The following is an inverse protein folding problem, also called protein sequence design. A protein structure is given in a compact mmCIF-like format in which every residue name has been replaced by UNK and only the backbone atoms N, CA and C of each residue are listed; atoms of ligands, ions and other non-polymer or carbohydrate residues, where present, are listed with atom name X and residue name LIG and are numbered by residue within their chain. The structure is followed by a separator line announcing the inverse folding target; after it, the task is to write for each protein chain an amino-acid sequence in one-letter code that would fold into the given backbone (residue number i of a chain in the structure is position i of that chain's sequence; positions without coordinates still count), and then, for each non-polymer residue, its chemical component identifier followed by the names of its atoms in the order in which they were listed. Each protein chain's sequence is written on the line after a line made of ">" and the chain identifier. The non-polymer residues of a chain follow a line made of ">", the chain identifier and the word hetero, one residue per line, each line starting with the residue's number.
data_IF_050254142759
#
_entry.id   IF_050254142759
#
_cell.length_a   1.000
_cell.length_b   1.000
_cell.length_c   1.000
_cell.angle_alpha   90.00
_cell.angle_beta   90.00
_cell.angle_gamma   90.00
#
_symmetry.space_group_name_H-M   'P 1'
#
loop_
_entity.id
_entity.type
_entity.pdbx_description
1 polymer ?
#
# COMPACT_ATOMS: atom_id res chain seq x y z
N UNK A 1 -52.69 72.77 -29.21
CA UNK A 1 -51.50 72.26 -28.58
C UNK A 1 -50.93 70.67 -28.33
N UNK A 2 -51.63 69.52 -27.90
CA UNK A 2 -50.91 68.42 -28.31
C UNK A 2 -49.75 67.99 -28.74
N UNK A 3 -50.20 67.87 -30.74
CA UNK A 3 -49.51 68.00 -31.71
C UNK A 3 -47.95 68.06 -31.76
N UNK A 4 -47.80 69.70 -31.11
CA UNK A 4 -46.79 70.33 -30.68
C UNK A 4 -45.73 69.88 -30.05
N UNK A 5 -46.03 69.31 -28.80
CA UNK A 5 -45.88 68.28 -27.28
C UNK A 5 -44.87 67.15 -27.49
N UNK A 6 -45.68 66.49 -28.83
CA UNK A 6 -45.35 65.48 -29.17
C UNK A 6 -44.47 65.21 -30.00
N UNK A 7 -43.95 65.95 -30.96
CA UNK A 7 -43.02 66.37 -31.96
C UNK A 7 -41.61 66.65 -31.13
N UNK A 8 -42.09 67.46 -29.56
CA UNK A 8 -40.62 68.06 -29.12
C UNK A 8 -39.74 67.18 -27.90
N UNK A 9 -40.96 66.07 -27.63
CA UNK A 9 -40.75 64.55 -27.00
C UNK A 9 -39.74 63.74 -27.98
N UNK A 10 -40.14 63.76 -29.22
CA UNK A 10 -39.41 62.98 -29.92
C UNK A 10 -37.91 63.39 -30.10
N UNK A 11 -37.63 64.47 -30.82
CA UNK A 11 -36.57 65.29 -31.10
C UNK A 11 -35.60 65.22 -29.44
N UNK A 12 -36.31 65.33 -28.47
CA UNK A 12 -35.62 65.25 -27.33
C UNK A 12 -35.43 63.88 -26.88
N UNK A 13 -35.83 62.83 -27.21
CA UNK A 13 -35.48 60.92 -26.87
C UNK A 13 -34.42 60.87 -28.08
N UNK A 14 -34.26 61.57 -29.34
CA UNK A 14 -33.51 61.52 -30.36
C UNK A 14 -32.17 61.74 -30.03
N UNK A 15 -32.04 63.20 -29.31
CA UNK A 15 -30.92 64.04 -29.07
C UNK A 15 -30.35 63.12 -27.79
N UNK A 16 -30.98 62.51 -27.12
CA UNK A 16 -30.79 61.57 -25.93
C UNK A 16 -30.10 60.39 -26.36
N UNK A 17 -30.43 59.53 -27.69
CA UNK A 17 -30.31 58.79 -27.68
C UNK A 17 -28.55 59.43 -28.69
N UNK A 18 -28.32 60.43 -29.12
CA UNK A 18 -27.06 60.85 -30.05
C UNK A 18 -26.57 61.57 -28.66
N UNK A 19 -26.59 61.15 -28.50
CA UNK A 19 -25.58 62.06 -26.86
C UNK A 19 -25.26 60.88 -26.02
N UNK A 20 -25.61 59.73 -25.64
CA UNK A 20 -25.29 58.99 -25.64
C UNK A 20 -24.09 57.59 -25.91
N UNK A 21 -23.08 58.14 -26.08
CA UNK A 21 -22.28 57.21 -27.00
C UNK A 21 -21.93 55.69 -25.82
N UNK A 22 -22.72 55.04 -25.97
CA UNK A 22 -22.91 53.51 -25.09
C UNK A 22 -21.92 52.82 -25.48
N UNK A 23 -20.54 52.88 -26.11
CA UNK A 23 -19.10 52.37 -26.00
C UNK A 23 -19.08 52.23 -25.09
N UNK A 24 -19.40 51.53 -23.95
CA UNK A 24 -18.47 50.69 -23.24
C UNK A 24 -17.43 49.32 -24.20
N UNK A 25 -16.78 49.96 -24.52
CA UNK A 25 -15.36 49.30 -24.78
C UNK A 25 -14.82 49.35 -23.26
N UNK A 26 -15.39 48.46 -22.06
CA UNK A 26 -14.33 48.81 -21.22
C UNK A 26 -13.48 47.38 -21.07
N UNK A 27 -12.45 47.82 -21.69
CA UNK A 27 -10.91 46.79 -21.55
C UNK A 27 -11.13 46.08 -19.90
N UNK A 28 -11.80 45.17 -20.08
CA UNK A 28 -12.11 44.31 -18.75
C UNK A 28 -10.75 43.88 -18.66
N UNK A 29 -9.91 44.87 -17.36
CA UNK A 29 -8.69 44.08 -16.97
C UNK A 29 -9.02 43.05 -15.66
N UNK A 30 -8.38 41.72 -16.22
CA UNK A 30 -8.71 41.08 -15.11
C UNK A 30 -8.10 40.58 -14.12
N UNK A 31 -8.31 40.49 -12.76
CA UNK A 31 -7.71 40.90 -11.87
C UNK A 31 -7.03 39.53 -11.29
N UNK A 32 -5.49 39.58 -11.36
CA UNK A 32 -5.06 38.31 -11.02
C UNK A 32 -3.75 38.22 -9.71
N UNK A 33 -3.73 37.07 -9.08
CA UNK A 33 -2.90 37.07 -8.24
C UNK A 33 -1.16 36.77 -8.97
N UNK A 34 -0.08 37.35 -8.30
CA UNK A 34 0.78 36.75 -9.40
C UNK A 34 1.80 36.17 -7.73
N UNK A 35 2.72 35.30 -8.76
CA UNK A 35 4.18 35.06 -8.00
C UNK A 35 4.95 34.81 -8.13
N UNK A 36 6.55 35.63 -8.43
CA UNK A 36 7.41 35.54 -8.68
C UNK A 36 8.43 33.54 -8.52
N UNK A 37 8.91 33.46 -9.63
CA UNK A 37 9.31 32.11 -9.70
C UNK A 37 10.53 31.97 -8.95
N UNK A 38 11.22 31.09 -7.82
CA UNK A 38 11.93 30.68 -7.37
C UNK A 38 12.53 29.37 -7.31
N UNK A 39 13.60 29.01 -7.30
CA UNK A 39 14.09 27.59 -6.73
C UNK A 39 13.46 27.08 -5.48
N UNK A 40 13.06 25.73 -4.95
CA UNK A 40 12.71 25.17 -3.77
C UNK A 40 13.33 23.41 -3.83
N UNK A 41 13.73 23.27 -2.42
CA UNK A 41 13.45 21.59 -2.24
C UNK A 41 12.45 21.15 -3.06
N UNK A 42 11.71 19.96 -3.52
CA UNK A 42 11.05 19.43 -4.27
C UNK A 42 10.63 18.24 -3.59
N UNK A 43 10.14 17.35 -3.08
CA UNK A 43 9.72 15.99 -2.96
C UNK A 43 8.54 15.12 -3.48
N UNK A 44 8.62 14.35 -4.28
CA UNK A 44 7.73 13.29 -4.52
C UNK A 44 7.04 12.05 -3.79
N UNK A 45 5.70 12.42 -3.29
CA UNK A 45 5.43 11.35 -2.69
C UNK A 45 4.01 10.36 -2.73
N UNK A 46 4.38 9.03 -2.82
CA UNK A 46 3.00 8.02 -2.68
C UNK A 46 2.73 8.18 -1.49
N UNK A 47 1.38 8.56 -1.14
CA UNK A 47 0.07 8.60 0.50
C UNK A 47 -0.35 6.75 -0.03
N UNK A 48 -0.12 6.46 1.16
CA UNK A 48 -0.82 4.87 1.31
C UNK A 48 -1.07 4.38 2.50
N UNK A 49 -2.61 3.95 2.73
CA UNK A 49 -2.93 3.61 3.86
C UNK A 49 -2.57 2.20 4.21
N UNK A 50 -2.49 1.59 5.84
CA UNK A 50 -2.26 0.35 5.91
C UNK A 50 -2.26 -0.02 7.35
N UNK A 51 -2.02 -1.10 8.00
CA UNK A 51 -1.64 -1.63 9.20
C UNK A 51 -0.32 -1.75 9.25
N UNK A 52 -0.33 -1.63 10.91
CA UNK A 52 0.98 -1.75 11.65
C UNK A 52 1.05 -2.93 11.75
N UNK A 53 1.92 -3.98 11.53
CA UNK A 53 2.22 -5.42 12.28
C UNK A 53 3.29 -5.63 12.46
N UNK A 54 3.90 -6.83 13.37
CA UNK A 54 5.48 -6.93 13.67
C UNK A 54 6.21 -7.69 12.84
N UNK A 55 7.52 -7.57 12.60
CA UNK A 55 8.24 -8.19 11.60
C UNK A 55 8.10 -9.30 11.18
N UNK A 56 8.19 -9.71 12.63
CA UNK A 56 7.90 -11.76 13.07
C UNK A 56 6.87 -11.97 14.05
N UNK A 57 5.70 -13.04 13.38
CA UNK A 57 4.49 -12.84 14.18
C UNK A 57 4.90 -14.68 14.27
N UNK A 58 4.30 -15.27 15.41
CA UNK A 58 4.75 -17.19 15.17
C UNK A 58 3.16 -17.39 15.66
N UNK A 59 2.63 -17.79 14.77
CA UNK A 59 1.35 -18.56 15.26
C UNK A 59 1.40 -20.08 15.37
N UNK A 60 1.33 -20.37 16.80
CA UNK A 60 1.03 -21.66 17.27
C UNK A 60 -0.29 -22.04 17.66
N UNK A 61 -0.43 -23.30 17.14
CA UNK A 61 -1.76 -24.23 16.79
C UNK A 61 -1.72 -25.40 17.45
N UNK A 62 -2.98 -25.87 17.83
CA UNK A 62 -3.08 -27.30 17.55
C UNK A 62 -2.83 -28.14 16.47
N UNK A 63 -1.94 -29.28 16.65
CA UNK A 63 -2.10 -30.07 15.69
C UNK A 63 -3.11 -31.53 15.79
N UNK A 64 -2.97 -31.73 16.68
CA UNK A 64 -4.78 -32.42 17.14
C UNK A 64 -6.07 -32.11 17.56
N UNK A 65 -6.78 -32.03 17.41
CA UNK A 65 -8.18 -31.97 18.10
C UNK A 65 -8.18 -32.48 19.50
N UNK A 66 -8.27 -31.61 20.79
CA UNK A 66 -7.67 -32.07 22.11
C UNK A 66 -8.14 -30.74 22.85
N UNK A 67 -8.48 -31.37 24.36
CA UNK A 67 -9.08 -30.22 24.87
C UNK A 67 -7.98 -29.22 25.49
N UNK A 68 -7.94 -28.03 26.45
CA UNK A 68 -6.60 -27.51 26.51
C UNK A 68 -7.00 -27.49 27.95
N UNK A 69 -5.88 -28.19 28.47
CA UNK A 69 -5.72 -28.28 30.27
C UNK A 69 -5.72 -27.27 31.35
N UNK A 70 -4.66 -26.36 30.68
CA UNK A 70 -3.96 -25.33 30.95
C UNK A 70 -3.30 -24.53 30.52
N UNK A 71 -3.31 -22.89 30.96
CA UNK A 71 -2.92 -22.11 30.27
C UNK A 71 -2.36 -21.35 31.13
N UNK A 72 -0.97 -20.95 30.78
CA UNK A 72 -0.16 -19.69 31.75
C UNK A 72 0.46 -18.39 31.55
N UNK A 73 -0.71 -18.25 30.74
CA UNK A 73 0.09 -16.81 29.95
C UNK A 73 -1.46 -16.42 29.83
N UNK A 74 -1.40 -14.53 29.68
CA UNK A 74 -2.52 -14.04 29.27
C UNK A 74 -1.66 -13.40 27.93
N UNK A 75 -2.88 -12.52 27.03
CA UNK A 75 -2.33 -11.38 26.13
C UNK A 75 -1.45 -10.16 26.82
N UNK A 76 -0.37 -9.83 26.21
CA UNK A 76 0.42 -8.81 26.35
C UNK A 76 1.31 -9.20 27.32
N UNK A 77 1.48 -10.60 27.58
CA UNK A 77 2.34 -10.96 28.52
C UNK A 77 4.32 -11.47 27.70
N UNK A 78 5.20 -10.87 28.26
CA UNK A 78 6.10 -11.14 27.19
C UNK A 78 7.00 -12.74 27.98
N UNK A 79 7.16 -13.10 26.95
CA UNK A 79 7.86 -14.48 27.32
C UNK A 79 8.81 -14.37 26.86
N UNK A 80 9.88 -15.98 27.52
CA UNK A 80 11.20 -16.13 27.01
C UNK A 80 11.14 -17.23 26.07
N UNK A 81 12.39 -17.39 25.19
CA UNK A 81 12.04 -18.95 24.62
C UNK A 81 12.19 -19.92 25.38
N UNK A 82 10.99 -20.93 25.36
CA UNK A 82 11.17 -22.03 26.07
C UNK A 82 10.17 -21.87 27.51
N UNK A 83 9.66 -20.57 27.55
CA UNK A 83 8.85 -20.45 28.80
C UNK A 83 7.31 -21.78 28.17
N UNK A 84 6.78 -21.95 28.57
CA UNK A 84 5.35 -22.87 28.93
C UNK A 84 4.79 -21.98 28.84
N UNK A 85 3.38 -22.02 27.73
CA UNK A 85 2.54 -21.24 27.41
C UNK A 85 0.98 -22.42 27.90
N UNK A 86 1.08 -22.96 27.08
CA UNK A 86 -0.62 -23.60 27.22
C UNK A 86 0.30 -24.90 27.10
N UNK A 87 -0.83 -25.74 27.80
CA UNK A 87 -0.98 -27.53 27.55
C UNK A 87 -2.07 -28.07 27.39
N UNK A 88 -2.21 -29.07 26.37
CA UNK A 88 -3.43 -29.96 25.94
C UNK A 88 -3.33 -31.20 26.31
N UNK A 89 -4.35 -31.90 26.55
CA UNK A 89 -4.88 -32.88 26.80
C UNK A 89 -3.95 -34.18 26.18
N UNK A 90 -2.82 -34.94 26.98
CA UNK A 90 -1.78 -35.31 26.66
C UNK A 90 -2.04 -37.53 27.24
N UNK A 91 -3.34 -37.28 27.75
CA UNK A 91 -3.24 -38.58 28.06
C UNK A 91 -3.44 -39.70 27.25
N UNK A 92 -3.90 -39.61 25.94
CA UNK A 92 -4.08 -40.71 24.97
C UNK A 92 -2.27 -40.76 24.44
N UNK A 93 -1.85 -39.57 24.26
CA UNK A 93 -0.38 -39.47 23.84
C UNK A 93 0.63 -40.22 24.62
N UNK A 94 0.58 -39.51 25.46
CA UNK A 94 1.00 -40.93 26.77
C UNK A 94 1.13 -41.99 27.08
N UNK A 95 0.10 -42.27 26.68
CA UNK A 95 -0.39 -43.53 27.04
C UNK A 95 0.43 -44.27 25.94
N UNK A 96 0.07 -43.92 24.62
CA UNK A 96 0.60 -44.33 23.05
C UNK A 96 2.24 -44.30 23.46
N UNK A 97 3.00 -43.26 23.71
CA UNK A 97 3.98 -43.02 23.90
C UNK A 97 5.00 -44.23 24.57
N UNK A 98 4.17 -44.19 25.66
CA UNK A 98 4.71 -45.42 27.01
C UNK A 98 4.40 -47.10 25.90
N UNK A 99 3.39 -47.44 25.13
CA UNK A 99 3.74 -48.79 24.76
C UNK A 99 4.48 -48.41 23.60
N UNK A 100 5.15 -47.50 22.77
CA UNK A 100 5.78 -47.47 21.93
C UNK A 100 7.54 -47.79 22.68
N UNK A 101 7.38 -47.44 23.88
CA UNK A 101 8.46 -47.37 24.96
C UNK A 101 8.88 -48.87 25.35
N UNK A 102 7.86 -49.39 25.84
CA UNK A 102 7.75 -50.77 26.42
C UNK A 102 7.94 -51.63 25.29
N UNK A 103 7.64 -51.43 23.58
CA UNK A 103 7.74 -52.38 22.24
C UNK A 103 9.54 -52.02 22.41
N UNK A 104 9.96 -51.55 22.14
CA UNK A 104 11.86 -50.94 22.22
C UNK A 104 12.17 -51.37 22.84
N UNK A 105 11.93 -51.63 24.49
CA UNK A 105 12.62 -52.66 25.35
C UNK A 105 12.22 -53.93 24.69
N UNK A 106 11.18 -54.48 24.45
CA UNK A 106 10.92 -55.95 23.61
C UNK A 106 11.85 -56.05 22.73
N UNK A 107 11.81 -55.27 21.61
CA UNK A 107 12.59 -55.99 20.67
C UNK A 107 14.06 -55.43 20.81
N UNK A 108 13.99 -54.30 22.01
CA UNK A 108 16.04 -55.16 22.47
C UNK A 108 16.64 -55.95 23.19
N UNK A 109 15.79 -56.34 23.96
CA UNK A 109 15.95 -57.69 24.44
C UNK A 109 16.23 -58.82 23.48
N UNK A 110 15.24 -58.99 22.40
CA UNK A 110 15.43 -59.95 21.24
C UNK A 110 16.84 -59.49 20.34
N UNK A 111 16.77 -58.37 19.85
CA UNK A 111 17.79 -58.19 19.61
C UNK A 111 19.18 -58.55 19.99
N UNK A 112 19.90 -58.13 21.39
CA UNK A 112 20.37 -58.77 22.28
C UNK A 112 20.71 -60.29 22.33
N UNK A 113 19.64 -61.30 22.65
CA UNK A 113 19.66 -62.50 22.14
C UNK A 113 20.14 -62.83 20.83
N UNK A 114 19.43 -62.24 19.89
CA UNK A 114 20.48 -62.86 18.48
C UNK A 114 21.76 -62.46 18.10
N UNK A 115 22.12 -61.53 18.59
CA UNK A 115 22.99 -60.72 18.81
C UNK A 115 24.17 -61.61 19.56
N UNK A 116 23.91 -62.49 20.99
CA UNK A 116 24.31 -62.97 21.36
C UNK A 116 24.42 -64.80 20.62
N UNK A 117 23.82 -65.17 19.93
CA UNK A 117 23.50 -66.38 19.30
C UNK A 117 24.21 -65.96 18.26
N UNK A 118 24.78 -64.94 17.18
CA UNK A 118 25.57 -64.42 16.03
C UNK A 118 26.79 -64.78 16.49
N UNK A 119 27.61 -64.20 18.13
CA UNK A 119 28.39 -64.03 18.39
C UNK A 119 29.19 -65.48 18.24
N UNK A 120 28.07 -66.40 19.37
CA UNK A 120 28.40 -67.88 19.19
C UNK A 120 28.69 -68.55 18.28
N UNK A 121 27.47 -68.51 17.03
CA UNK A 121 28.18 -69.09 16.04
C UNK A 121 29.06 -68.70 15.11
N UNK A 122 29.26 -67.17 15.08
CA UNK A 122 30.59 -66.91 14.70
C UNK A 122 31.82 -67.61 14.71
N UNK A 123 31.82 -67.94 16.49
CA UNK A 123 33.19 -68.27 16.83
C UNK A 123 33.40 -69.98 16.73
N UNK A 124 32.24 -70.48 16.39
CA UNK A 124 31.96 -71.68 16.07
C UNK A 124 32.41 -72.23 14.24
N UNK A 125 32.30 -71.17 13.37
CA UNK A 125 32.57 -70.66 12.40
C UNK A 125 33.75 -70.72 11.93
N UNK A 126 34.64 -70.21 13.34
CA UNK A 126 36.26 -70.14 12.88
C UNK A 126 36.52 -71.23 13.03
N UNK A 127 36.13 -72.48 13.66
CA UNK A 127 37.11 -73.17 14.16
C UNK A 127 36.23 -74.81 13.01
N UNK A 128 35.48 -73.85 11.72
CA UNK A 128 34.86 -74.86 10.97
C UNK A 128 33.87 -75.93 11.56
N UNK A 129 32.89 -75.52 12.56
CA UNK A 129 32.00 -76.57 13.08
C UNK A 129 30.59 -75.65 12.37
N UNK A 130 30.59 -75.57 11.84
CA UNK A 130 29.38 -74.83 11.10
C UNK A 130 29.54 -74.77 9.40
N UNK A 131 28.57 -75.11 9.11
CA UNK A 131 28.06 -74.13 7.29
C UNK A 131 27.99 -72.43 6.94
N UNK A 132 28.53 -72.28 5.92
CA UNK A 132 28.22 -71.16 5.29
C UNK A 132 26.85 -70.68 5.53
N UNK A 133 26.08 -71.88 4.84
CA UNK A 133 24.29 -71.50 5.01
C UNK A 133 24.05 -71.53 6.38
N UNK A 134 24.37 -72.15 7.59
CA UNK A 134 23.92 -71.70 9.29
C UNK A 134 24.11 -70.52 9.28
N UNK A 135 25.64 -69.91 9.00
CA UNK A 135 26.62 -68.41 9.52
C UNK A 135 25.30 -67.26 8.67
N UNK A 136 24.81 -67.78 7.45
CA UNK A 136 23.90 -66.90 6.54
C UNK A 136 22.63 -66.77 7.42
N UNK A 137 22.13 -67.84 7.82
CA UNK A 137 20.99 -67.68 8.13
C UNK A 137 20.71 -67.11 9.76
N UNK A 138 21.96 -67.03 10.38
CA UNK A 138 22.07 -66.14 11.50
C UNK A 138 22.28 -65.00 11.53
N UNK A 139 23.25 -64.22 10.70
CA UNK A 139 23.42 -63.49 10.48
C UNK A 139 21.98 -62.33 9.61
N UNK A 140 21.31 -63.05 9.16
CA UNK A 140 19.89 -62.83 8.50
C UNK A 140 18.66 -62.95 9.61
N UNK A 141 18.88 -63.47 10.54
CA UNK A 141 18.42 -63.34 11.88
C UNK A 141 18.34 -61.99 12.77
N UNK A 142 19.64 -62.40 12.82
CA UNK A 142 20.67 -61.01 13.47
C UNK A 142 19.57 -59.36 12.55
N UNK A 143 20.08 -58.70 11.44
CA UNK A 143 19.73 -58.50 10.54
C UNK A 143 18.25 -57.92 10.81
N UNK A 144 17.47 -59.10 10.80
CA UNK A 144 16.01 -59.00 10.72
C UNK A 144 15.47 -58.31 12.50
N UNK A 145 16.06 -58.75 13.38
CA UNK A 145 16.21 -58.33 14.67
C UNK A 145 16.64 -56.73 14.83
N UNK A 146 17.44 -56.82 14.37
CA UNK A 146 18.07 -55.28 14.44
C UNK A 146 17.21 -54.14 13.52
N UNK A 147 16.72 -54.56 12.25
CA UNK A 147 15.67 -53.90 11.49
C UNK A 147 14.54 -53.53 12.29
N UNK A 148 14.09 -54.83 13.25
CA UNK A 148 12.55 -54.62 13.85
C UNK A 148 12.85 -53.87 15.03
N UNK A 149 13.96 -53.65 15.75
CA UNK A 149 14.57 -52.62 16.70
C UNK A 149 14.02 -51.31 16.26
N UNK A 150 15.28 -51.55 14.56
CA UNK A 150 14.96 -49.98 14.49
C UNK A 150 13.84 -49.14 14.06
N UNK A 151 12.97 -50.14 13.42
CA UNK A 151 11.70 -49.74 13.37
C UNK A 151 11.03 -49.25 14.91
N UNK A 152 10.98 -50.06 15.41
CA UNK A 152 10.19 -49.64 16.85
C UNK A 152 10.68 -48.75 17.47
N UNK A 153 12.44 -48.10 17.50
CA UNK A 153 12.75 -46.87 17.85
C UNK A 153 12.18 -45.87 17.25
N UNK A 154 11.88 -45.92 15.53
CA UNK A 154 11.36 -45.14 14.81
C UNK A 154 10.25 -44.52 15.24
N UNK A 155 9.25 -45.38 15.29
CA UNK A 155 7.96 -45.59 16.26
C UNK A 155 8.09 -44.88 17.27
N UNK A 156 8.59 -44.92 18.47
CA UNK A 156 9.22 -44.27 19.52
C UNK A 156 9.41 -42.76 19.31
N UNK A 157 9.97 -42.28 18.49
CA UNK A 157 10.52 -41.10 18.11
C UNK A 157 9.36 -40.12 17.77
N UNK A 158 8.81 -41.08 16.88
CA UNK A 158 7.28 -39.95 16.39
C UNK A 158 6.64 -39.77 17.26
N UNK A 159 5.87 -40.90 18.63
CA UNK A 159 5.43 -40.55 19.22
C UNK A 159 5.70 -39.59 20.17
N UNK A 160 7.01 -39.87 21.06
CA UNK A 160 7.35 -38.94 21.50
C UNK A 160 7.34 -37.37 20.49
N UNK A 161 7.88 -37.42 19.63
CA UNK A 161 7.47 -36.07 18.97
C UNK A 161 6.54 -35.30 19.62
N UNK A 162 5.12 -36.12 18.83
CA UNK A 162 3.71 -35.82 18.83
C UNK A 162 3.29 -35.56 20.87
N UNK A 163 3.98 -36.32 21.64
CA UNK A 163 3.60 -35.77 22.87
C UNK A 163 4.21 -34.49 23.16
N UNK A 164 5.49 -34.47 22.76
CA UNK A 164 6.18 -32.77 23.09
C UNK A 164 5.10 -31.73 22.50
N UNK A 165 4.65 -31.79 21.09
CA UNK A 165 3.88 -31.14 20.54
C UNK A 165 2.41 -30.72 21.25
N UNK A 166 2.36 -31.71 21.97
CA UNK A 166 0.70 -31.51 23.23
C UNK A 166 1.05 -30.49 24.23
N UNK A 167 2.39 -29.75 24.45
CA UNK A 167 2.84 -28.70 25.45
C UNK A 167 3.44 -27.41 24.23
N UNK A 168 2.31 -26.83 24.23
CA UNK A 168 3.17 -25.10 23.55
C UNK A 168 3.89 -24.85 24.19
N UNK A 169 4.94 -24.58 24.08
CA UNK A 169 6.27 -23.96 24.63
C UNK A 169 6.72 -22.80 23.63
N UNK A 170 7.13 -21.53 24.06
CA UNK A 170 7.87 -20.53 23.38
C UNK A 170 9.12 -20.79 22.27
N UNK A 171 8.86 -20.53 20.92
CA UNK A 171 10.10 -20.63 20.04
C UNK A 171 11.44 -20.14 20.49
N UNK A 172 11.21 -18.77 20.90
CA UNK A 172 11.79 -17.75 20.89
C UNK A 172 10.82 -16.65 21.45
N UNK A 173 11.93 -15.60 22.20
CA UNK A 173 11.58 -14.59 22.79
C UNK A 173 10.67 -13.65 22.17
N UNK A 174 9.19 -13.18 22.92
CA UNK A 174 8.31 -12.27 22.58
C UNK A 174 7.34 -12.04 23.15
N UNK A 175 6.34 -11.16 22.55
CA UNK A 175 4.73 -10.81 23.54
C UNK A 175 3.63 -11.40 22.99
N UNK A 176 2.83 -12.07 24.25
CA UNK A 176 1.08 -12.91 22.95
C UNK A 176 0.80 -11.88 22.79
N UNK A 177 0.74 -11.43 21.55
CA UNK A 177 -0.24 -11.04 20.83
C UNK A 177 -2.14 -11.21 20.66
N UNK A 178 -2.02 -12.60 20.84
CA UNK A 178 -3.70 -12.83 20.61
C UNK A 178 -3.55 -14.71 21.68
N UNK A 179 -4.94 -14.68 22.09
CA UNK A 179 -4.83 -16.21 22.88
C UNK A 179 -6.15 -16.18 22.75
N UNK A 180 -6.70 -17.68 22.04
CA UNK A 180 -7.93 -18.11 22.08
C UNK A 180 -8.28 -19.11 22.90
N UNK A 181 -9.66 -19.28 23.43
CA UNK A 181 -9.80 -20.65 24.01
C UNK A 181 -9.31 -20.66 25.49
N UNK A 182 -10.19 -21.36 26.38
CA UNK A 182 -10.15 -21.32 27.91
C UNK A 182 -9.85 -22.61 28.55
N UNK A 183 -9.46 -22.91 29.99
CA UNK A 183 -9.66 -24.14 30.10
C UNK A 183 -10.63 -24.80 29.98
N UNK A 184 -10.60 -25.95 28.95
CA UNK A 184 -11.70 -26.78 28.82
C UNK A 184 -12.20 -27.05 27.67
N UNK A 185 -11.84 -25.70 27.07
CA UNK A 185 -12.66 -25.74 25.26
C UNK A 185 -11.60 -26.62 24.51
N UNK A 186 -12.39 -27.21 23.43
CA UNK A 186 -11.85 -27.97 22.69
C UNK A 186 -10.88 -27.40 21.68
N UNK A 187 -9.59 -27.23 21.84
CA UNK A 187 -8.61 -26.71 20.51
C UNK A 187 -8.74 -27.86 19.15
N UNK A 188 -9.64 -27.02 18.28
CA UNK A 188 -9.71 -28.06 16.67
C UNK A 188 -8.09 -27.71 16.01
N UNK A 189 -7.17 -28.91 16.30
CA UNK A 189 -6.49 -29.54 15.50
C UNK A 189 -6.20 -29.70 14.45
N UNK A 190 -5.34 -30.23 13.45
CA UNK A 190 -5.51 -31.12 11.80
C UNK A 190 -5.12 -30.52 10.87
N UNK A 191 -5.55 -31.25 9.82
CA UNK A 191 -4.01 -30.78 8.84
C UNK A 191 -4.83 -29.83 7.40
N UNK A 192 -6.62 -29.59 7.53
CA UNK A 192 -6.78 -28.87 6.73
C UNK A 192 -7.41 -27.58 7.21
N UNK A 193 -7.54 -26.88 8.41
CA UNK A 193 -7.79 -25.97 8.92
C UNK A 193 -7.42 -25.54 10.68
N UNK A 194 -6.02 -26.06 10.81
CA UNK A 194 -5.80 -26.12 12.74
C UNK A 194 -5.93 -24.26 13.12
N UNK A 195 -6.90 -24.10 14.03
CA UNK A 195 -7.05 -23.51 15.12
C UNK A 195 -5.51 -22.68 15.60
N UNK A 196 -5.32 -21.58 15.43
CA UNK A 196 -4.09 -20.86 15.88
C UNK A 196 -5.07 -20.48 17.23
N UNK A 197 -3.88 -20.93 18.56
CA UNK A 197 -4.64 -20.83 19.39
C UNK A 197 -3.53 -19.40 20.48
N UNK A 198 -2.66 -19.36 19.91
CA UNK A 198 -1.82 -18.06 20.26
C UNK A 198 -0.88 -17.51 19.43
N UNK A 199 -0.76 -16.37 19.40
CA UNK A 199 0.39 -15.67 18.22
C UNK A 199 1.42 -14.82 19.51
N UNK A 200 2.73 -15.14 18.89
CA UNK A 200 4.17 -14.60 19.38
C UNK A 200 4.34 -13.58 18.67
N UNK A 201 4.49 -12.33 18.79
CA UNK A 201 5.06 -11.25 18.40
C UNK A 201 6.38 -10.67 18.79
N UNK A 202 7.46 -10.46 17.82
CA UNK A 202 8.38 -8.95 18.30
C UNK A 202 8.10 -7.82 18.03
N UNK A 203 7.59 -7.30 19.29
CA UNK A 203 7.33 -5.79 19.15
C UNK A 203 8.54 -4.99 19.18
N UNK A 204 9.53 -5.19 19.54
CA UNK A 204 10.55 -4.50 19.16
C UNK A 204 10.83 -4.34 18.04
N UNK A 205 10.31 -4.72 16.68
CA UNK A 205 10.39 -4.63 15.12
C UNK A 205 9.46 -4.71 14.49
N UNK A 206 8.27 -3.26 14.25
CA UNK A 206 7.32 -3.15 13.48
C UNK A 206 7.40 -3.04 12.36
N UNK A 207 6.16 -3.21 11.03
CA UNK A 207 6.16 -2.89 10.15
C UNK A 207 4.98 -2.37 9.57
N UNK A 208 4.82 -1.55 8.55
CA UNK A 208 3.49 -1.18 8.16
C UNK A 208 2.91 -1.42 7.04
N UNK A 209 2.03 -2.68 6.85
CA UNK A 209 1.58 -3.15 5.55
C UNK A 209 0.81 -2.16 4.70
N UNK A 210 0.82 -1.35 3.65
CA UNK A 210 0.56 -0.22 3.21
C UNK A 210 -0.19 -1.33 1.44
N UNK A 211 -1.31 -0.41 1.22
CA UNK A 211 -1.87 -0.46 0.11
C UNK A 211 -1.63 0.22 -1.05
N UNK A 212 -0.60 0.13 -1.62
CA UNK A 212 -0.36 0.86 -3.16
C UNK A 212 -1.37 1.22 -4.01
N UNK A 213 -1.68 2.31 -4.51
CA UNK A 213 -2.01 2.14 -5.77
C UNK A 213 -1.31 1.58 -7.30
N UNK A 214 -2.01 1.03 -8.38
CA UNK A 214 -1.40 0.61 -9.71
C UNK A 214 -0.75 1.63 -9.95
N UNK A 215 -1.35 2.77 -10.17
CA UNK A 215 -0.88 3.49 -10.74
C UNK A 215 0.59 4.47 -10.08
N UNK A 216 0.68 4.45 -8.66
CA UNK A 216 1.52 4.94 -8.20
C UNK A 216 2.84 4.07 -7.57
N UNK A 217 2.87 2.71 -7.96
CA UNK A 217 3.54 1.52 -7.47
C UNK A 217 5.05 1.60 -8.14
N UNK A 218 4.51 1.86 -9.03
CA UNK A 218 5.87 2.31 -10.92
C UNK A 218 7.10 3.65 -9.57
N UNK A 219 6.61 4.23 -9.25
CA UNK A 219 7.43 5.44 -8.60
C UNK A 219 8.17 4.62 -7.54
N UNK A 220 7.52 3.85 -6.65
CA UNK A 220 8.21 3.19 -5.26
C UNK A 220 9.40 2.08 -5.46
N UNK A 221 10.43 2.03 -4.85
CA UNK A 221 11.32 1.19 -4.95
C UNK A 221 11.74 0.89 -3.22
N UNK A 222 12.94 0.04 -3.35
CA UNK A 222 13.18 -0.72 -2.46
C UNK A 222 14.05 0.43 -1.50
N UNK A 223 13.97 0.58 -0.42
CA UNK A 223 15.04 1.64 0.47
C UNK A 223 14.50 2.88 0.21
N UNK A 224 13.48 3.32 -0.24
CA UNK A 224 12.91 4.38 -0.36
C UNK A 224 12.54 5.15 1.51
N UNK A 225 13.27 6.37 1.63
CA UNK A 225 12.24 6.71 3.05
C UNK A 225 10.79 6.62 3.24
N UNK A 226 10.42 6.62 4.10
CA UNK A 226 8.92 7.09 4.62
C UNK A 226 8.79 7.71 5.53
N UNK A 227 7.59 8.21 5.61
CA UNK A 227 7.22 8.79 6.97
C UNK A 227 5.99 8.24 7.36
N UNK A 228 5.56 7.49 8.26
CA UNK A 228 4.40 6.86 9.27
C UNK A 228 3.95 7.63 9.92
N UNK A 229 2.69 7.69 9.82
CA UNK A 229 1.90 8.38 10.74
C UNK A 229 1.11 7.70 11.10
N UNK A 230 0.91 7.18 12.30
CA UNK A 230 0.11 5.87 13.24
C UNK A 230 -1.23 6.43 13.64
N UNK A 231 -2.22 6.56 13.47
CA UNK A 231 -3.39 7.10 13.83
C UNK A 231 -3.94 7.27 15.41
N UNK A 232 -3.05 6.51 16.00
CA UNK A 232 -2.99 6.37 17.72
C UNK A 232 -2.06 7.20 18.10
N UNK A 233 -0.99 8.08 17.60
CA UNK A 233 -0.56 9.16 17.89
C UNK A 233 0.29 10.50 17.03
N UNK A 234 -1.16 10.87 16.66
CA UNK A 234 -1.57 12.30 15.57
C UNK A 234 -0.66 13.07 15.60
N UNK A 235 0.29 13.29 17.07
CA UNK A 235 1.54 14.59 16.88
C UNK A 235 2.95 13.91 16.64
N UNK A 236 2.87 12.80 16.14
CA UNK A 236 4.02 12.20 16.11
C UNK A 236 4.16 11.29 14.45
N UNK A 237 5.62 11.55 13.67
CA UNK A 237 5.70 10.65 12.66
C UNK A 237 7.01 10.26 12.76
N UNK A 238 6.58 8.78 12.37
CA UNK A 238 7.93 7.95 12.17
C UNK A 238 8.77 7.41 10.66
N UNK A 239 10.34 7.92 11.70
CA UNK A 239 10.28 7.64 9.91
C UNK A 239 10.47 5.54 9.84
N UNK A 240 10.44 5.25 8.23
CA UNK A 240 10.34 4.31 8.22
C UNK A 240 11.54 3.60 6.84
N UNK A 241 11.51 2.38 6.14
CA UNK A 241 11.76 2.84 4.76
C UNK A 241 11.68 1.50 4.46
N UNK A 242 11.19 1.72 2.97
CA UNK A 242 10.78 0.73 2.03
C UNK A 242 11.62 -0.45 2.02
N UNK A 243 11.02 -2.07 2.71
CA UNK A 243 11.84 -3.14 2.89
C UNK A 243 11.26 -3.99 1.61
N UNK A 244 10.40 -3.93 1.28
CA UNK A 244 9.47 -5.36 0.45
C UNK A 244 8.38 -4.41 -0.69
N UNK A 245 8.56 -4.73 -1.44
CA UNK A 245 7.50 -4.20 -2.79
C UNK A 245 6.73 -5.46 -3.49
N UNK A 246 5.46 -6.01 -3.14
CA UNK A 246 4.99 -6.95 -3.94
C UNK A 246 4.87 -6.94 -5.42
N UNK A 247 5.37 -8.17 -6.27
CA UNK A 247 4.78 -8.53 -7.48
C UNK A 247 3.74 -9.14 -8.02
N UNK A 248 3.13 -8.64 -6.94
CA UNK A 248 1.72 -9.64 -7.30
C UNK A 248 0.67 -8.38 -6.64
N UNK A 249 -0.36 -7.76 -7.27
CA UNK A 249 -1.92 -7.15 -6.60
C UNK A 249 -2.43 -8.01 -5.56
N UNK A 250 -3.17 -7.53 -5.03
CA UNK A 250 -3.89 -8.11 -3.90
C UNK A 250 -4.88 -7.40 -4.88
N UNK A 251 -6.01 -8.22 -5.20
CA UNK A 251 -7.91 -7.75 -5.81
C UNK A 251 -8.24 -7.97 -4.23
N UNK A 252 -8.92 -7.16 -3.87
CA UNK A 252 -10.58 -7.09 -2.90
C UNK A 252 -11.37 -7.63 -3.16
N UNK A 253 -11.78 -8.18 -3.51
CA UNK A 253 -13.52 -8.40 -3.93
C UNK A 253 -14.36 -8.24 -2.80
N UNK A 254 -13.83 -6.72 -2.61
CA UNK A 254 -15.50 -5.88 -2.35
C UNK A 254 -16.91 -6.39 -3.41
N UNK A 255 -18.07 -6.81 -3.16
CA UNK A 255 -18.63 -7.33 -4.34
C UNK A 255 -19.72 -6.15 -4.77
N UNK A 256 -19.24 -5.08 -4.94
CA UNK A 256 -19.46 -3.88 -6.11
C UNK A 256 -18.27 -3.47 -7.08
N UNK A 257 -18.98 -3.21 -8.28
CA UNK A 257 -18.19 -3.24 -9.69
C UNK A 257 -17.17 -2.51 -9.30
N UNK A 258 -16.31 -2.07 -8.84
CA UNK A 258 -14.96 -1.50 -8.97
C UNK A 258 -14.00 -2.48 -8.22
N UNK A 259 -13.18 -2.76 -9.14
CA UNK A 259 -12.45 -3.77 -8.72
C UNK A 259 -11.36 -2.60 -8.18
N UNK A 260 -10.43 -2.14 -7.22
CA UNK A 260 -9.48 -1.72 -7.08
C UNK A 260 -8.44 -2.71 -7.00
N UNK A 261 -7.14 -2.12 -7.95
CA UNK A 261 -6.11 -3.08 -8.29
C UNK A 261 -4.40 -2.29 -6.80
N UNK A 262 -4.31 -3.08 -5.80
CA UNK A 262 -3.66 -2.64 -5.15
C UNK A 262 -2.08 -3.35 -5.11
N UNK A 263 -1.35 -3.01 -4.66
CA UNK A 263 0.19 -3.36 -4.59
C UNK A 263 0.63 -3.53 -2.99
N UNK A 264 0.89 -4.58 -2.59
CA UNK A 264 1.34 -4.53 -0.85
C UNK A 264 2.94 -3.82 -1.11
N UNK A 265 2.86 -3.39 0.07
CA UNK A 265 4.24 -2.68 0.89
C UNK A 265 4.66 -2.77 1.40
N UNK A 266 5.72 -3.13 2.50
CA UNK A 266 6.43 -3.34 3.85
C UNK A 266 6.90 -2.19 3.67
N UNK A 267 6.51 -1.83 4.76
CA UNK A 267 7.50 -0.04 5.55
C UNK A 267 7.84 -0.87 6.53
N UNK A 268 9.14 -0.87 6.99
CA UNK A 268 10.08 -1.25 8.35
C UNK A 268 10.27 -0.08 8.96
N UNK A 269 9.63 0.29 9.92
CA UNK A 269 9.50 0.90 11.00
C UNK A 269 11.48 1.31 11.60
N UNK A 270 11.41 2.33 11.57
CA UNK A 270 13.08 2.64 12.10
C UNK A 270 13.24 2.33 13.68
N UNK A 271 11.59 3.55 14.63
CA UNK A 271 11.77 3.69 15.70
C UNK A 271 10.64 3.06 15.74
N UNK A 272 10.18 2.86 17.05
CA UNK A 272 9.25 2.05 17.61
C UNK A 272 8.36 2.41 18.79
N UNK A 273 6.91 3.12 19.24
CA UNK A 273 7.34 3.74 20.21
C UNK A 273 6.17 2.61 21.32
N UNK A 274 6.40 2.61 22.44
CA UNK A 274 5.85 1.89 23.53
C UNK A 274 4.31 2.32 23.95
N UNK A 275 3.80 0.58 23.98
CA UNK A 275 2.43 0.76 23.54
C UNK A 275 1.83 0.63 22.21
N UNK A 276 2.69 0.86 21.00
CA UNK A 276 2.09 0.10 19.26
C UNK A 276 1.79 -0.83 19.28
N UNK A 277 0.92 -1.40 18.70
CA UNK A 277 -0.13 -2.74 18.93
C UNK A 277 -0.06 -2.79 17.59
N UNK A 278 -0.04 -4.23 17.09
CA UNK A 278 -0.10 -5.12 15.60
C UNK A 278 -1.96 -4.70 15.69
N UNK A 279 -2.48 -4.04 14.22
CA UNK A 279 -3.86 -4.01 13.88
C UNK A 279 -3.97 -2.35 13.94
N UNK A 280 -2.87 -1.92 14.61
CA UNK A 280 -3.55 0.32 14.43
C UNK A 280 -3.06 0.01 12.88
N UNK A 281 -4.16 1.19 12.54
CA UNK A 281 -4.29 1.61 11.40
C UNK A 281 -2.86 3.04 11.24
N UNK A 282 -2.21 2.78 10.15
CA UNK A 282 -1.39 3.59 9.79
C UNK A 282 -1.29 4.75 8.66
N UNK A 283 -1.02 6.00 8.39
CA UNK A 283 -0.78 6.42 7.20
C UNK A 283 0.76 6.85 6.86
N UNK A 284 1.15 6.08 5.48
CA UNK A 284 2.39 6.40 4.90
C UNK A 284 2.71 7.15 4.16
N UNK A 285 3.67 8.34 3.99
CA UNK A 285 4.26 8.65 2.89
C UNK A 285 5.58 8.85 2.56
N UNK A 286 5.37 7.41 1.36
CA UNK A 286 6.87 7.50 0.70
C UNK A 286 7.23 8.33 -0.16
N UNK A 287 8.76 8.91 0.36
CA UNK A 287 9.28 9.45 -0.52
C UNK A 287 9.81 9.20 -1.86
N UNK A 288 9.29 9.33 -2.92
CA UNK A 288 10.03 8.45 -4.10
C UNK A 288 10.81 9.13 -5.09
N UNK A 289 10.96 10.50 -4.82
CA UNK A 289 11.94 11.70 -5.54
C UNK A 289 12.22 12.31 -4.54
N UNK A 290 13.42 12.82 -4.95
CA UNK A 290 13.84 14.10 -4.02
C UNK A 290 14.98 15.21 -5.05
N UNK A 291 14.33 16.23 -5.38
CA UNK A 291 15.41 16.95 -5.77
C UNK A 291 15.38 18.74 -4.87
N UNK A 292 16.73 18.88 -5.36
CA UNK A 292 17.56 20.07 -4.45
C UNK A 292 17.09 21.55 -5.63
N UNK A 293 17.10 22.55 -5.21
CA UNK A 293 16.61 23.90 -5.77
C UNK A 293 16.46 23.68 -7.14
N UNK A 294 15.20 22.99 -7.44
CA UNK A 294 14.38 22.56 -8.73
C UNK A 294 13.73 24.12 -8.71
N UNK A 295 13.22 24.70 -10.04
CA UNK A 295 12.33 25.47 -9.91
C UNK A 295 11.22 25.20 -10.24
N UNK A 296 10.13 25.63 -9.31
CA UNK A 296 9.07 25.84 -9.31
C UNK A 296 7.68 26.09 -9.39
N UNK A 297 6.66 26.10 -9.65
CA UNK A 297 5.11 26.47 -9.70
C UNK A 297 4.34 25.94 -9.40
N UNK A 298 3.32 26.91 -8.15
CA UNK A 298 2.26 26.24 -7.76
C UNK A 298 1.24 24.97 -8.98
N UNK A 299 0.72 24.44 -8.61
CA UNK A 299 -0.02 23.43 -8.72
C UNK A 299 -1.42 24.05 -9.89
N UNK A 300 -2.15 25.00 -9.20
CA UNK A 300 -3.08 25.86 -9.57
C UNK A 300 -2.40 26.90 -10.68
N UNK A 301 -1.58 27.29 -11.68
CA UNK A 301 -0.91 27.89 -12.06
C UNK A 301 -0.89 27.38 -13.77
N UNK A 302 -1.47 26.00 -13.21
CA UNK A 302 -1.50 24.92 -14.75
C UNK A 302 -2.74 25.22 -15.16
N UNK A 303 -2.41 25.60 -16.58
CA UNK A 303 -3.86 24.84 -17.18
C UNK A 303 -3.76 24.48 -19.25
N UNK A 304 -4.53 24.36 -19.54
CA UNK A 304 -4.80 23.74 -21.12
C UNK A 304 -4.66 25.11 -22.15
N UNK A 305 -4.01 24.49 -23.09
CA UNK A 305 -3.94 25.87 -24.23
C UNK A 305 -5.49 26.19 -24.65
N UNK A 306 -5.49 27.34 -24.79
CA UNK A 306 -7.00 28.04 -25.25
C UNK A 306 -5.95 28.85 -26.38
N UNK A 307 -7.05 29.27 -26.95
CA UNK A 307 -7.24 30.16 -28.54
C UNK A 307 -8.13 31.70 -27.70
N UNK A 308 -7.44 32.49 -27.99
CA UNK A 308 -8.24 33.76 -27.80
C UNK A 308 -10.05 33.83 -28.66
N UNK A 309 -11.03 34.19 -27.80
CA UNK A 309 -12.52 34.35 -28.64
C UNK A 309 -12.22 34.54 -30.07
N UNK A 310 -12.28 33.83 -31.00
CA UNK A 310 -12.51 34.52 -32.32
C UNK A 310 -13.65 35.59 -32.21
N UNK A 311 -13.19 36.84 -32.43
CA UNK A 311 -14.15 37.44 -32.89
C UNK A 311 -15.06 37.42 -34.41
N UNK A 312 -16.39 37.06 -33.92
CA UNK A 312 -17.25 37.39 -35.14
C UNK A 312 -16.74 36.53 -36.54
N UNK A 313 -17.17 34.85 -36.38
CA UNK A 313 -17.57 33.77 -37.69
C UNK A 313 -19.13 34.69 -37.49
N UNK A 314 -19.18 34.97 -38.59
CA UNK A 314 -20.78 35.22 -38.96
C UNK A 314 -21.35 33.63 -39.18
N UNK A 315 -22.49 33.30 -38.41
CA UNK A 315 -22.83 32.67 -38.89
C UNK A 315 -23.89 32.09 -40.22
N UNK A 316 -23.05 31.16 -41.13
CA UNK A 316 -23.96 30.45 -42.09
C UNK A 316 -24.69 30.08 -41.43
N UNK A 317 -26.03 29.75 -41.50
CA UNK A 317 -27.25 28.79 -41.24
C UNK A 317 -26.84 27.55 -42.97
N UNK A 318 -26.62 26.90 -42.22
CA UNK A 318 -27.14 25.45 -43.39
C UNK A 318 -27.98 24.72 -43.09
N UNK A 319 -29.18 24.63 -43.72
CA UNK A 319 -30.49 24.26 -43.20
C UNK A 319 -29.79 22.76 -43.01
N UNK A 320 -30.77 21.88 -42.45
CA UNK A 320 -30.95 20.71 -41.53
C UNK A 320 -32.05 19.74 -42.58
N UNK A 321 -31.37 19.45 -43.57
CA UNK A 321 -31.76 18.19 -44.66
C UNK A 321 -31.54 16.81 -43.86
N UNK A 322 -32.75 15.92 -43.99
CA UNK A 322 -32.97 14.92 -42.98
C UNK A 322 -32.94 13.99 -44.79
N UNK A 323 -32.46 13.14 -44.94
CA UNK A 323 -32.96 11.96 -46.43
C UNK A 323 -32.46 10.33 -45.53
N UNK A 324 -34.02 10.15 -45.41
CA UNK A 324 -33.57 8.84 -44.90
C UNK A 324 -33.11 8.20 -45.60
N UNK A 325 -32.51 7.66 -46.70
CA UNK A 325 -32.22 6.40 -47.41
C UNK A 325 -31.78 5.17 -46.42
N UNK A 326 -32.36 4.16 -46.98
CA UNK A 326 -31.78 2.55 -46.54
C UNK A 326 -31.09 1.89 -47.46
N UNK A 327 -30.07 1.43 -46.97
CA UNK A 327 -29.10 0.62 -48.08
C UNK A 327 -27.80 -0.27 -47.48
N UNK A 328 -28.26 -0.96 -47.49
CA UNK A 328 -27.29 -2.14 -47.04
C UNK A 328 -25.73 -2.15 -47.93
N UNK A 329 -24.41 -1.82 -47.08
CA UNK A 329 -23.29 -1.99 -47.63
C UNK A 329 -21.96 -2.46 -46.65
N UNK A 330 -21.69 -3.41 -46.58
CA UNK A 330 -20.63 -4.38 -46.07
C UNK A 330 -19.14 -2.87 -45.81
N UNK A 331 -18.41 -3.57 -44.76
CA UNK A 331 -16.87 -3.29 -44.69
C UNK A 331 -16.57 -2.38 -45.17
N UNK A 332 -15.83 -1.60 -44.53
CA UNK A 332 -14.76 -1.17 -44.87
C UNK A 332 -14.37 0.01 -43.31
N UNK A 333 -12.90 -1.11 -42.65
CA UNK A 333 -12.46 -0.55 -41.71
C UNK A 333 -11.68 0.15 -42.17
N UNK A 334 -11.43 1.38 -42.08
CA UNK A 334 -10.33 2.48 -42.92
C UNK A 334 -9.87 2.85 -41.26
N UNK A 335 -8.09 2.45 -41.11
CA UNK A 335 -7.53 2.88 -40.47
C UNK A 335 -7.27 4.21 -40.31
N UNK A 336 -8.43 5.07 -39.29
CA UNK A 336 -8.17 6.20 -39.21
C UNK A 336 -7.04 6.51 -37.98
N UNK A 337 -5.95 6.36 -38.14
CA UNK A 337 -4.68 6.65 -37.26
C UNK A 337 -5.17 7.96 -37.05
N UNK A 338 -5.54 8.28 -35.79
CA UNK A 338 -5.90 9.20 -34.70
C UNK A 338 -3.52 9.73 -34.83
N UNK A 339 -4.19 10.90 -35.07
CA UNK A 339 -2.70 11.62 -34.95
C UNK A 339 -2.62 11.56 -33.74
N UNK A 340 -2.37 10.60 -32.65
CA UNK A 340 -1.57 11.09 -31.34
C UNK A 340 -0.66 12.34 -31.34
N UNK A 341 -1.53 13.05 -31.18
CA UNK A 341 -0.83 14.68 -30.97
C UNK A 341 -1.21 15.84 -30.57
N UNK A 342 -1.47 15.42 -28.70
CA UNK A 342 -1.71 16.19 -27.92
C UNK A 342 -1.81 15.90 -26.61
N UNK A 343 -0.55 14.74 -25.99
CA UNK A 343 -0.07 14.42 -24.51
C UNK A 343 0.04 15.96 -24.02
N UNK A 344 -1.01 16.16 -23.17
CA UNK A 344 -0.80 17.21 -22.24
C UNK A 344 -0.04 17.83 -22.31
N UNK A 345 0.17 19.23 -23.43
CA UNK A 345 1.06 20.50 -23.14
C UNK A 345 0.22 21.73 -22.06
N UNK A 346 0.91 21.75 -20.96
CA UNK A 346 0.25 22.39 -19.54
C UNK A 346 0.79 23.70 -19.97
N UNK A 347 0.07 24.64 -19.83
CA UNK A 347 1.06 25.98 -19.90
C UNK A 347 0.61 26.73 -18.93
N UNK A 348 1.43 27.86 -18.88
CA UNK A 348 1.17 29.08 -17.75
C UNK A 348 1.16 30.56 -17.91
N UNK A 349 0.54 30.93 -17.50
CA UNK A 349 0.32 32.27 -17.85
C UNK A 349 1.57 33.43 -17.34
N UNK A 350 2.25 33.89 -18.22
CA UNK A 350 3.45 34.58 -17.34
C UNK A 350 3.25 36.06 -17.99
N UNK A 351 3.53 37.22 -16.77
CA UNK A 351 2.74 38.32 -16.58
C UNK A 351 4.36 39.59 -17.18
N UNK A 352 3.60 40.16 -18.13
CA UNK A 352 4.71 41.16 -19.15
C UNK A 352 3.67 42.47 -19.23
N UNK A 353 4.12 43.49 -17.99
CA UNK A 353 3.75 44.77 -17.69
C UNK A 353 2.48 44.61 -17.15
N UNK A 354 1.51 44.65 -18.08
CA UNK A 354 -0.06 44.86 -18.21
C UNK A 354 -0.55 43.82 -18.77
N UNK A 355 0.02 42.64 -19.77
CA UNK A 355 -0.56 41.62 -20.32
C UNK A 355 0.11 40.54 -20.31
N UNK A 356 -0.75 39.08 -20.00
CA UNK A 356 -0.27 37.75 -19.90
C UNK A 356 0.06 37.45 -21.58
N UNK A 357 1.11 36.33 -20.99
CA UNK A 357 1.95 35.51 -22.67
C UNK A 357 1.57 34.11 -21.48
N UNK A 358 0.92 33.48 -22.95
CA UNK A 358 0.58 31.95 -22.79
C UNK A 358 1.93 31.02 -22.97
N UNK A 359 2.65 30.85 -22.07
CA UNK A 359 4.11 29.72 -22.29
C UNK A 359 3.63 28.57 -22.26
N UNK A 360 3.96 27.62 -23.10
CA UNK A 360 3.81 26.07 -22.64
C UNK A 360 5.48 25.57 -22.05
N UNK A 361 5.06 24.73 -20.86
CA UNK A 361 5.76 24.35 -19.79
C UNK A 361 5.62 23.64 -19.85
N UNK A 362 6.99 22.76 -19.61
CA UNK A 362 7.69 20.91 -19.38
C UNK A 362 7.53 20.77 -17.90
N UNK A 363 6.79 19.93 -16.97
CA UNK A 363 6.87 19.87 -15.99
C UNK A 363 7.43 18.23 -15.66
N UNK A 364 8.30 18.57 -14.67
CA UNK A 364 8.75 16.74 -14.17
C UNK A 364 7.54 16.37 -12.98
N UNK A 365 8.59 16.56 -11.41
CA UNK A 365 8.04 15.78 -10.86
C UNK A 365 7.08 16.63 -9.89
N UNK A 366 6.06 15.95 -8.80
CA UNK A 366 5.34 16.78 -8.37
C UNK A 366 5.68 16.56 -7.25
N UNK A 367 5.09 17.38 -6.32
CA UNK A 367 5.36 17.89 -4.77
C UNK A 367 3.97 17.88 -4.47
N UNK A 368 3.61 18.43 -2.92
CA UNK A 368 2.52 18.77 -2.07
C UNK A 368 1.74 19.62 -3.20
N UNK A 369 1.98 21.09 -3.35
CA UNK A 369 1.62 22.36 -3.74
C UNK A 369 2.05 22.55 -4.67
N UNK A 370 2.95 22.07 -5.53
CA UNK A 370 4.47 22.74 -6.59
C UNK A 370 4.55 21.66 -7.73
N UNK A 371 4.68 22.02 -8.86
CA UNK A 371 5.17 21.10 -9.68
C UNK A 371 6.58 21.33 -10.02
N UNK A 372 7.48 20.61 -10.42
CA UNK A 372 8.74 21.16 -10.96
C UNK A 372 8.66 21.71 -12.39
N UNK A 373 9.53 22.71 -12.93
CA UNK A 373 9.16 22.90 -14.13
C UNK A 373 10.83 22.74 -14.77
N UNK A 374 10.71 21.80 -15.57
CA UNK A 374 11.68 21.37 -16.25
C UNK A 374 12.88 22.11 -17.49
N UNK A 375 11.83 22.90 -18.67
CA UNK A 375 12.04 24.03 -19.36
C UNK A 375 10.65 24.60 -19.66
N UNK A 376 10.34 26.03 -20.11
CA UNK A 376 10.07 26.77 -20.38
C UNK A 376 9.67 28.16 -19.72
N UNK A 377 9.90 27.98 -18.64
CA UNK A 377 10.53 29.44 -17.87
C UNK A 377 11.79 29.47 -17.50
N UNK A 378 11.83 30.75 -16.32
CA UNK A 378 13.34 31.33 -16.45
C UNK A 378 13.12 31.68 -14.66
N UNK A 379 14.03 31.79 -13.66
CA UNK A 379 14.01 31.95 -12.70
C UNK A 379 14.05 33.52 -12.26
N UNK A 380 12.98 34.19 -11.37
CA UNK A 380 12.82 35.55 -11.48
C UNK A 380 11.30 36.31 -12.31
N UNK A 381 10.75 35.28 -13.35
CA UNK A 381 9.80 35.51 -14.13
C UNK A 381 8.66 35.71 -12.99
N UNK A 382 7.50 36.14 -13.39
CA UNK A 382 6.49 36.55 -12.82
C UNK A 382 5.18 35.48 -13.40
N UNK A 383 4.71 34.63 -12.54
CA UNK A 383 3.68 33.94 -13.08
C UNK A 383 2.62 34.53 -12.32
N UNK A 384 1.19 33.85 -13.40
CA UNK A 384 -0.39 34.20 -12.88
C UNK A 384 -0.51 32.86 -11.80
N UNK A 385 -0.89 33.14 -10.69
CA UNK A 385 -0.99 32.02 -9.40
C UNK A 385 -2.59 31.84 -8.54
N UNK A 386 -3.10 32.87 -8.87
CA UNK A 386 -4.28 33.38 -8.42
C UNK A 386 -5.74 33.54 -9.74
N UNK A 387 -6.99 33.16 -9.03
CA UNK A 387 -7.91 33.22 -9.19
C UNK A 387 -8.10 32.01 -10.67
N UNK A 388 -8.07 31.31 -9.89
CA UNK A 388 -8.91 29.52 -10.66
C UNK A 388 -9.64 29.88 -12.10
N UNK A 389 -10.85 30.49 -11.22
CA UNK A 389 -11.68 31.07 -12.68
C UNK A 389 -11.21 31.54 -14.05
N UNK A 390 -10.44 33.00 -13.21
CA UNK A 390 -9.66 33.28 -13.92
C UNK A 390 -8.32 32.68 -15.28
N UNK A 391 -7.86 32.06 -14.47
CA UNK A 391 -6.65 30.86 -15.37
C UNK A 391 -7.37 30.45 -16.02
N UNK A 392 -8.82 29.50 -15.39
CA UNK A 392 -9.42 28.61 -16.34
C UNK A 392 -10.51 28.46 -17.67
N UNK A 393 -10.90 30.14 -17.82
CA UNK A 393 -11.79 30.26 -18.53
C UNK A 393 -11.79 31.99 -18.87
N UNK A 394 -10.88 33.11 -18.47
CA UNK A 394 -10.93 34.04 -18.60
C UNK A 394 -9.86 34.56 -19.68
N UNK A 395 -8.52 33.93 -18.81
CA UNK A 395 -7.17 34.50 -19.84
C UNK A 395 -7.13 33.86 -20.98
N UNK A 396 -6.10 34.12 -21.64
CA UNK A 396 -5.76 33.92 -23.06
C UNK A 396 -4.70 34.69 -23.33
N UNK A 397 -4.17 34.33 -24.42
CA UNK A 397 -2.85 35.00 -24.42
C UNK A 397 -3.01 36.75 -24.93
N UNK A 398 -1.70 37.45 -24.64
CA UNK A 398 -2.60 39.08 -24.34
C UNK A 398 -3.49 39.53 -23.92
N UNK A 399 -3.57 38.77 -22.85
CA UNK A 399 -4.91 39.56 -21.91
C UNK A 399 -4.66 40.69 -21.11
N UNK A 400 -5.09 41.65 -20.85
CA UNK A 400 -4.57 42.40 -20.15
C UNK A 400 -5.08 42.13 -18.43
N UNK A 401 -4.57 42.26 -17.43
CA UNK A 401 -4.16 41.97 -16.23
C UNK A 401 -4.19 42.83 -15.45
N UNK A 402 -4.89 43.13 -14.26
CA UNK A 402 -4.42 43.72 -13.24
C UNK A 402 -4.24 42.72 -12.10
N UNK A 403 -2.80 43.21 -11.77
CA UNK A 403 -1.86 42.44 -10.28
C UNK A 403 -2.58 42.83 -9.00
N UNK A 404 -2.88 42.15 -8.64
CA UNK A 404 -3.64 42.21 -7.16
C UNK A 404 -2.43 42.06 -5.96
N UNK A 405 -2.12 43.24 -5.31
CA UNK A 405 -1.13 42.53 -4.51
C UNK A 405 -1.89 41.82 -3.53
N UNK A 406 -1.26 41.03 -2.70
CA UNK A 406 -1.54 39.92 -1.82
C UNK A 406 -1.49 40.69 -0.40
N UNK A 407 -2.77 41.83 -0.18
CA UNK A 407 -2.59 42.53 1.10
C UNK A 407 -2.38 41.15 2.28
N UNK A 408 -1.21 41.69 2.92
CA UNK A 408 -0.94 40.97 4.30
C UNK A 408 -2.05 41.04 5.11
N UNK A 409 -2.69 40.73 5.19
CA UNK A 409 -4.08 41.10 6.38
C UNK A 409 -3.52 39.57 7.51
N UNK A 410 -2.58 40.13 8.37
CA UNK A 410 -2.63 39.54 9.65
C UNK A 410 -4.35 39.56 10.83
N UNK A 411 -4.41 39.04 11.04
CA UNK A 411 -5.44 39.05 12.07
C UNK A 411 -4.86 38.83 13.39
N UNK A 412 -4.15 39.31 13.67
CA UNK A 412 -3.98 39.43 15.17
C UNK A 412 -3.52 40.63 15.94
N UNK A 413 -5.25 41.89 15.79
CA UNK A 413 -5.00 42.84 16.64
C UNK A 413 -6.43 43.40 17.21
N UNK A 414 -7.56 42.17 17.57
CA UNK A 414 -8.81 42.57 18.19
C UNK A 414 -8.64 42.06 19.31
N UNK A 415 -8.35 42.00 20.08
CA UNK A 415 -8.85 41.47 21.16
C UNK A 415 -8.30 41.98 22.70
N UNK A 416 -8.65 43.45 22.98
CA UNK A 416 -8.19 44.17 24.35
C UNK A 416 -9.52 45.18 24.33
N UNK A 417 -10.30 45.03 24.66
CA UNK A 417 -11.36 45.72 25.74
C UNK A 417 -12.64 45.16 26.00
N UNK A 418 -12.47 44.52 27.31
CA UNK A 418 -14.24 44.23 27.67
C UNK A 418 -14.22 43.65 28.62
#
# INVERSE_FOLDING_TARGET
>A
MKKKLIAGLVILVGVVLYLNPFSSNGDESIEVSTMKMGRKDLSSKVVADGDLQPEIEIKLSANNTTYITDIAVKEGDFVKKGDFLMALDDRQQRAATEASRASVKATLVQLEQRKAQKSRQEELYKQGLISDQEMETTNSSYASALSSYNQAKARLIQDEDALQKLKLVAPQDGTITYLTGEVGDLAQGGMFNPQVLIKLSDLSRMEVLVNVNENDITDVSLNDYALVEVDAYQDRKFKGVVKEVAYAASTSSGGSQQQVTNFQVKVQMLEVADGMRPGMSAAVDIITENREQVLTIPIQSLTSPRQAPDGESKKKSSGFSVSVESGDRKGQWGNRSQKSGNKGRNVVFVVKGDTVEQRFVETGIVGDVDYEVISGLEEGEEIVTGGFVAISRDLYDGAKVTVKEKSNNNPRSSRKRG
#
